data_IF_566973573222
#
_entry.id   IF_566973573222
#
_cell.length_a   1.000
_cell.length_b   1.000
_cell.length_c   1.000
_cell.angle_alpha   90.00
_cell.angle_beta   90.00
_cell.angle_gamma   90.00
#
_symmetry.space_group_name_H-M   'P 1'
#
loop_
_entity.id
_entity.type
_entity.pdbx_description
1 polymer ?
#
# COMPACT_ATOMS: atom_id res chain seq x y z
N UNK A 1 -18.19 3.46 -1.66
CA UNK A 1 -17.10 4.12 -2.47
C UNK A 1 -16.16 4.17 -1.31
N UNK A 2 -16.76 4.36 0.20
CA UNK A 2 -15.61 4.31 1.47
C UNK A 2 -14.79 3.18 1.45
N UNK A 3 -15.68 1.99 1.55
CA UNK A 3 -15.00 0.48 1.79
C UNK A 3 -13.77 0.28 0.75
N UNK A 4 -14.24 1.12 -0.20
CA UNK A 4 -13.15 0.59 -1.66
C UNK A 4 -11.97 1.32 -1.32
N UNK A 5 -12.32 2.49 -1.20
CA UNK A 5 -11.05 3.42 -0.60
C UNK A 5 -10.32 2.87 0.64
N UNK A 6 -10.29 2.22 1.56
CA UNK A 6 -10.22 1.65 2.53
C UNK A 6 -10.09 0.40 2.32
N UNK A 7 -10.12 -0.90 1.08
CA UNK A 7 -9.64 -1.53 0.55
C UNK A 7 -8.60 -1.19 -0.11
N UNK A 8 -8.12 -0.47 -1.25
CA UNK A 8 -7.12 0.05 -2.00
C UNK A 8 -6.20 0.19 -1.03
N UNK A 9 -6.57 1.28 0.33
CA UNK A 9 -5.38 1.65 0.96
C UNK A 9 -4.69 0.52 1.84
N UNK A 10 -5.67 -0.79 2.39
CA UNK A 10 -5.02 -1.84 2.82
C UNK A 10 -4.24 -2.47 2.14
N UNK A 11 -4.78 -2.28 0.46
CA UNK A 11 -4.02 -3.29 -0.88
C UNK A 11 -2.56 -2.94 -0.65
N UNK A 12 -2.54 -1.39 -0.71
CA UNK A 12 -1.31 -0.73 -1.08
C UNK A 12 -0.12 -0.77 -0.09
N UNK A 13 -0.90 -1.02 1.27
CA UNK A 13 -0.10 -1.18 2.31
C UNK A 13 0.49 -2.87 2.17
N UNK A 14 -0.29 -3.69 1.89
CA UNK A 14 0.39 -5.10 1.50
C UNK A 14 1.20 -5.13 0.48
N UNK A 15 0.71 -4.47 -0.40
CA UNK A 15 2.04 -4.51 -1.72
C UNK A 15 3.22 -3.86 -1.39
N UNK A 16 3.38 -2.59 -0.64
CA UNK A 16 4.80 -2.06 0.05
C UNK A 16 5.20 -2.90 0.96
N UNK A 17 4.32 -3.51 2.47
CA UNK A 17 5.35 -4.37 2.74
C UNK A 17 5.81 -5.89 2.18
N UNK A 18 5.01 -6.59 1.47
CA UNK A 18 5.29 -7.49 0.89
C UNK A 18 6.29 -7.20 -0.33
N UNK A 19 6.20 -6.46 -1.08
CA UNK A 19 7.28 -6.32 -2.01
C UNK A 19 8.47 -6.01 -1.30
N UNK A 20 8.58 -5.14 -0.16
CA UNK A 20 9.69 -4.79 0.68
C UNK A 20 10.23 -6.31 1.11
N UNK A 21 9.78 -7.02 1.88
CA UNK A 21 10.10 -8.39 1.97
C UNK A 21 10.56 -9.17 1.14
N UNK A 22 10.03 -9.22 0.30
CA UNK A 22 10.31 -9.81 -1.38
C UNK A 22 11.83 -9.36 -1.17
N UNK A 23 11.87 -8.19 -2.00
CA UNK A 23 13.20 -7.76 -2.33
C UNK A 23 14.49 -8.01 -1.05
N UNK A 24 13.78 -7.92 0.23
CA UNK A 24 14.93 -7.64 1.24
C UNK A 24 15.56 -9.59 1.06
N UNK A 25 14.90 -10.60 0.57
CA UNK A 25 14.77 -11.92 1.04
C UNK A 25 15.71 -12.60 -0.55
N UNK A 26 15.68 -11.22 -1.26
CA UNK A 26 16.15 -11.76 -2.68
C UNK A 26 15.15 -12.48 -3.35
N UNK A 27 14.08 -12.32 -3.01
CA UNK A 27 12.98 -12.94 -3.52
C UNK A 27 12.80 -12.74 -5.22
N UNK A 28 12.13 -13.26 -6.15
CA UNK A 28 11.96 -13.21 -7.71
C UNK A 28 11.00 -12.61 -7.67
N UNK A 29 10.55 -12.95 -9.30
CA UNK A 29 8.72 -11.90 -9.27
C UNK A 29 7.97 -12.79 -8.52
N UNK A 30 7.37 -11.89 -7.57
CA UNK A 30 6.16 -12.27 -6.53
C UNK A 30 5.04 -11.48 -7.36
N UNK A 31 3.88 -11.34 -7.06
CA UNK A 31 2.88 -10.92 -7.64
C UNK A 31 2.69 -9.27 -7.41
N UNK A 32 3.74 -8.85 -6.29
CA UNK A 32 3.90 -7.33 -5.96
C UNK A 32 4.31 -6.49 -7.42
N UNK A 33 3.36 -5.48 -7.42
CA UNK A 33 3.40 -4.81 -8.75
C UNK A 33 4.72 -4.44 -9.33
N UNK A 34 5.39 -3.89 -8.40
CA UNK A 34 6.83 -3.10 -8.56
C UNK A 34 7.59 -4.64 -9.40
N UNK A 35 7.42 -5.63 -9.17
CA UNK A 35 8.21 -6.69 -9.71
C UNK A 35 7.92 -6.76 -11.34
N UNK A 36 7.36 -5.67 -11.93
CA UNK A 36 6.39 -6.17 -12.74
C UNK A 36 6.73 -5.10 -14.05
N UNK A 37 6.66 -3.65 -13.27
CA UNK A 37 7.45 -2.37 -13.40
C UNK A 37 8.21 -2.33 -13.62
N UNK A 38 8.76 -1.92 -15.02
CA UNK A 38 10.59 -2.23 -15.82
C UNK A 38 10.48 -0.74 -15.23
N UNK A 39 9.89 0.07 -15.14
CA UNK A 39 10.45 1.70 -14.77
C UNK A 39 10.66 2.05 -13.13
N UNK A 40 10.54 0.66 -12.63
CA UNK A 40 11.06 0.87 -10.99
C UNK A 40 12.83 -0.21 -11.15
N UNK A 41 12.75 -0.92 -11.84
CA UNK A 41 14.17 -1.17 -11.78
C UNK A 41 15.08 -0.93 -10.91
N UNK A 42 15.31 -1.07 -10.02
CA UNK A 42 16.89 -0.63 -9.31
C UNK A 42 16.31 0.48 -8.45
N UNK A 43 15.12 0.37 -8.19
CA UNK A 43 14.28 1.39 -7.31
C UNK A 43 12.80 0.90 -6.80
N UNK A 44 12.98 -0.48 -6.28
CA UNK A 44 11.93 -1.71 -5.99
C UNK A 44 11.74 -1.10 -4.60
N UNK A 45 12.88 -1.09 -3.67
CA UNK A 45 12.83 -1.27 -2.38
C UNK A 45 11.91 0.29 -2.17
N UNK A 46 12.73 1.85 -2.72
CA UNK A 46 11.85 2.75 -2.64
C UNK A 46 10.37 2.98 -2.89
N UNK A 47 10.12 2.00 -4.12
CA UNK A 47 8.53 2.37 -4.61
C UNK A 47 7.89 1.04 -3.72
N UNK A 48 8.35 0.03 -2.80
CA UNK A 48 8.06 -0.09 -1.61
C UNK A 48 7.56 0.63 -0.46
N UNK A 49 8.35 1.28 0.14
CA UNK A 49 8.39 2.13 0.87
C UNK A 49 7.25 3.21 0.74
N UNK A 50 7.17 3.96 -1.14
CA UNK A 50 6.49 5.02 -1.29
C UNK A 50 4.51 4.13 -1.05
N UNK A 51 4.67 2.99 -1.31
CA UNK A 51 3.30 1.88 -1.42
C UNK A 51 2.73 1.66 0.04
N UNK A 52 3.64 1.73 1.44
CA UNK A 52 3.27 2.08 2.90
C UNK A 52 2.88 3.14 2.96
N UNK A 53 3.50 4.05 2.92
CA UNK A 53 3.09 5.25 3.11
C UNK A 53 2.35 5.89 2.23
N UNK A 54 1.69 6.15 1.01
CA UNK A 54 0.75 6.31 0.15
C UNK A 54 -0.47 5.46 1.09
N UNK A 55 -0.45 3.74 1.21
CA UNK A 55 -1.43 3.42 1.89
C UNK A 55 -1.86 3.48 3.11
N UNK A 56 -0.76 3.65 4.18
CA UNK A 56 -1.39 4.14 5.20
C UNK A 56 -1.81 5.32 5.40
N UNK A 57 -1.38 6.40 4.43
CA UNK A 57 -2.26 7.59 4.13
C UNK A 57 -3.48 7.47 4.16
N UNK A 58 -4.09 6.95 2.84
CA UNK A 58 -5.31 6.86 2.47
C UNK A 58 -5.87 5.25 3.82
N UNK A 59 -5.84 4.85 4.37
CA UNK A 59 -5.86 3.92 5.72
C UNK A 59 -6.42 4.61 6.93
N UNK A 60 -5.73 6.10 7.10
CA UNK A 60 -5.74 6.65 8.03
C UNK A 60 -6.91 7.54 7.81
N UNK A 61 -7.21 8.32 6.56
CA UNK A 61 -7.61 9.32 6.08
C UNK A 61 -9.44 8.46 6.55
N UNK A 62 -9.91 7.40 5.52
CA UNK A 62 -10.64 6.35 5.78
C UNK A 62 -11.05 6.29 6.96
N UNK A 63 -10.38 6.34 8.03
CA UNK A 63 -10.91 5.54 9.33
C UNK A 63 -11.22 7.11 9.91
N UNK A 64 -10.76 7.98 9.89
CA UNK A 64 -11.26 9.50 10.43
C UNK A 64 -12.26 9.87 9.61
N UNK A 65 -12.40 9.69 8.59
CA UNK A 65 -13.72 10.11 8.15
C UNK A 65 -15.01 9.22 8.37
N UNK A 66 -14.49 7.68 8.95
CA UNK A 66 -15.58 6.87 10.06
C UNK A 66 -16.05 7.38 11.29
N UNK A 67 -14.95 7.54 11.97
CA UNK A 67 -15.41 7.92 13.76
C UNK A 67 -15.86 9.79 13.40
N UNK A 68 -15.74 10.44 11.93
CA UNK A 68 -16.15 11.83 11.99
C UNK A 68 -17.87 11.43 11.88
N UNK A 69 -18.29 10.35 10.69
CA UNK A 69 -19.95 10.13 10.77
C UNK A 69 -20.08 9.65 11.89
N UNK A 70 -19.89 9.11 12.26
CA UNK A 70 -20.16 7.88 14.00
C UNK A 70 -20.07 8.76 15.11
N UNK A 71 -19.75 9.93 15.49
CA UNK A 71 -20.20 10.98 15.93
C UNK A 71 -21.15 11.91 15.79
N UNK A 72 -21.65 12.32 14.34
CA UNK A 72 -23.08 13.15 14.19
C UNK A 72 -24.25 12.35 14.41
N UNK A 73 -24.13 11.01 14.59
CA UNK A 73 -25.51 10.01 14.33
C UNK A 73 -25.53 9.56 16.33
#
# INVERSE_FOLDING_TARGET
>A
MKEIISGLGLLFVIQGVGGLINHLTNGGKSWFLVNYINAFQGFEIVMDIIFIIVGGIIGLASWKIDRSTKREN
#
